data_IF_628621873556
#
_entry.id   IF_628621873556
#
_cell.length_a   1.000
_cell.length_b   1.000
_cell.length_c   1.000
_cell.angle_alpha   90.00
_cell.angle_beta   90.00
_cell.angle_gamma   90.00
#
_symmetry.space_group_name_H-M   'P 1'
#
loop_
_entity.id
_entity.type
_entity.pdbx_description
1 polymer ?
#
# COMPACT_ATOMS: atom_id res chain seq x y z
N UNK A 1 -32.21 -6.07 -16.78
CA UNK A 1 -30.61 -6.27 -16.73
C UNK A 1 -30.16 -4.85 -16.91
N UNK A 2 -30.20 -3.87 -16.01
CA UNK A 2 -29.43 -2.70 -15.80
C UNK A 2 -27.92 -2.71 -15.88
N UNK A 3 -27.00 -2.68 -16.25
CA UNK A 3 -25.41 -2.36 -15.99
C UNK A 3 -25.83 -1.19 -14.75
N UNK A 4 -25.60 -0.94 -13.28
CA UNK A 4 -25.24 -0.60 -12.55
C UNK A 4 -23.84 0.62 -13.60
N UNK A 5 -23.81 2.16 -12.76
CA UNK A 5 -22.69 2.72 -13.51
C UNK A 5 -21.17 2.15 -12.30
N UNK A 6 -20.25 1.87 -13.55
CA UNK A 6 -19.12 0.97 -12.94
C UNK A 6 -18.62 2.46 -11.70
N UNK A 7 -19.15 3.46 -11.08
CA UNK A 7 -18.37 4.55 -10.70
C UNK A 7 -18.98 4.71 -9.06
N UNK A 8 -19.31 3.89 -7.99
CA UNK A 8 -19.66 3.83 -6.74
C UNK A 8 -18.34 3.71 -6.04
N UNK A 9 -17.29 3.71 -6.40
CA UNK A 9 -16.22 2.96 -5.82
C UNK A 9 -14.61 3.57 -5.84
N UNK A 10 -14.64 4.96 -6.94
CA UNK A 10 -13.31 5.53 -6.38
C UNK A 10 -13.27 5.74 -5.25
N UNK A 11 -11.73 5.31 -4.90
CA UNK A 11 -11.32 5.40 -3.14
C UNK A 11 -10.34 7.09 -3.81
N UNK A 12 -10.68 7.96 -2.48
CA UNK A 12 -10.14 9.47 -2.92
C UNK A 12 -8.90 9.50 -2.00
N UNK A 13 -8.03 9.78 -2.86
CA UNK A 13 -6.48 9.89 -2.43
C UNK A 13 -6.46 10.32 -1.11
N UNK A 14 -7.10 11.01 -0.09
CA UNK A 14 -7.05 11.17 1.31
C UNK A 14 -7.42 10.03 2.03
N UNK A 15 -8.30 9.04 1.63
CA UNK A 15 -8.61 7.94 2.23
C UNK A 15 -7.33 6.74 1.97
N UNK A 16 -7.03 6.72 1.54
CA UNK A 16 -6.09 6.28 0.81
C UNK A 16 -4.97 6.21 1.80
N UNK A 17 -4.32 7.64 1.86
CA UNK A 17 -3.60 8.04 3.26
C UNK A 17 -3.68 7.82 4.36
N UNK A 18 -5.21 7.91 4.61
CA UNK A 18 -5.68 7.98 6.01
C UNK A 18 -5.22 6.36 6.56
N UNK A 19 -5.66 5.55 5.54
CA UNK A 19 -5.79 3.99 5.48
C UNK A 19 -4.56 3.66 5.67
N UNK A 20 -3.53 3.97 4.71
CA UNK A 20 -2.30 3.48 5.16
C UNK A 20 -1.67 4.49 6.18
N UNK A 21 -1.84 5.48 6.48
CA UNK A 21 -0.96 5.83 8.27
C UNK A 21 -1.19 4.78 9.15
N UNK A 22 -3.08 4.76 9.13
CA UNK A 22 -3.22 3.92 10.25
C UNK A 22 -2.54 2.56 10.53
N UNK A 23 -2.45 1.64 8.65
CA UNK A 23 -2.18 0.15 8.87
C UNK A 23 -0.17 0.29 9.47
N UNK A 24 -0.12 1.58 9.10
CA UNK A 24 1.99 1.25 9.27
C UNK A 24 2.25 1.82 10.78
N UNK A 25 0.89 2.73 11.45
CA UNK A 25 0.97 2.82 13.10
C UNK A 25 0.96 1.15 13.76
N UNK A 26 -0.71 0.40 13.14
CA UNK A 26 -0.86 -0.74 13.75
C UNK A 26 0.37 -1.79 13.52
N UNK A 27 0.87 -1.96 12.50
CA UNK A 27 1.97 -3.00 12.36
C UNK A 27 3.52 -2.64 12.43
N UNK A 28 3.51 -1.24 13.65
CA UNK A 28 4.85 -0.92 13.95
C UNK A 28 5.73 -0.26 12.71
N UNK A 29 5.55 0.37 11.74
CA UNK A 29 6.31 1.00 10.75
C UNK A 29 5.58 2.58 10.86
N UNK A 30 4.78 2.53 12.01
CA UNK A 30 4.87 4.68 11.82
C UNK A 30 5.39 5.26 11.95
N UNK A 31 6.91 5.13 12.48
CA UNK A 31 7.50 6.41 12.20
C UNK A 31 8.29 6.43 11.04
N UNK A 32 8.04 5.38 9.52
CA UNK A 32 8.12 5.86 8.45
C UNK A 32 7.37 6.52 7.49
N UNK A 33 8.27 7.48 6.66
CA UNK A 33 7.56 8.24 5.78
C UNK A 33 6.68 7.65 4.67
N UNK A 34 5.62 8.78 4.63
CA UNK A 34 4.53 8.32 3.87
C UNK A 34 4.71 9.01 2.20
N UNK A 35 4.31 8.29 1.46
CA UNK A 35 4.30 9.66 0.12
C UNK A 35 3.55 9.35 -1.31
N UNK A 36 3.55 9.75 -1.93
CA UNK A 36 2.56 9.34 -3.25
C UNK A 36 3.53 9.62 -4.58
N UNK A 37 3.74 8.90 -5.40
CA UNK A 37 4.50 9.21 -6.87
C UNK A 37 3.47 9.18 -7.91
N UNK A 38 3.95 9.28 -9.10
CA UNK A 38 3.46 8.97 -10.17
C UNK A 38 3.98 7.79 -11.28
N UNK A 39 4.02 7.13 -10.43
CA UNK A 39 4.61 5.50 -11.08
C UNK A 39 3.17 4.78 -11.72
N UNK A 40 3.31 4.22 -13.25
CA UNK A 40 1.73 3.40 -13.73
C UNK A 40 2.05 2.47 -13.51
N UNK A 41 3.09 1.52 -13.26
CA UNK A 41 3.30 0.10 -13.39
C UNK A 41 3.88 -0.64 -12.16
N UNK A 42 4.13 -0.05 -10.72
CA UNK A 42 4.05 -0.39 -9.68
C UNK A 42 2.66 0.55 -8.37
N UNK A 43 2.36 -0.45 -7.95
CA UNK A 43 1.31 0.07 -6.78
C UNK A 43 2.08 0.69 -5.96
N UNK A 44 3.28 0.33 -5.60
CA UNK A 44 4.09 0.42 -4.12
C UNK A 44 5.04 0.53 -4.21
N UNK A 45 6.24 1.14 -3.35
CA UNK A 45 7.61 0.70 -3.35
C UNK A 45 7.77 0.86 -1.73
N UNK A 46 8.69 0.16 -1.58
CA UNK A 46 9.31 0.47 0.41
C UNK A 46 11.10 0.70 -0.36
N UNK A 47 11.37 1.51 0.49
CA UNK A 47 12.63 2.56 0.48
C UNK A 47 13.08 2.08 2.13
N UNK A 48 13.45 1.17 1.86
CA UNK A 48 14.46 0.65 3.61
C UNK A 48 15.97 2.13 3.89
N UNK A 49 16.35 2.63 2.67
CA UNK A 49 17.58 3.77 3.02
C UNK A 49 17.08 4.70 3.05
N UNK A 50 15.64 5.12 2.78
CA UNK A 50 15.10 6.35 3.12
C UNK A 50 14.36 6.12 4.61
N UNK A 51 14.12 4.65 4.81
CA UNK A 51 12.70 4.15 5.88
C UNK A 51 11.63 5.10 5.00
N UNK A 52 10.65 5.18 3.76
CA UNK A 52 9.61 5.67 3.24
C UNK A 52 9.14 4.55 2.51
N UNK A 53 7.71 4.49 1.97
CA UNK A 53 6.71 3.88 2.04
C UNK A 53 6.31 4.54 0.85
N UNK A 54 6.03 5.06 -0.75
CA UNK A 54 5.49 5.50 -1.60
C UNK A 54 4.25 4.61 -2.18
N UNK A 55 3.19 5.32 -2.45
CA UNK A 55 2.07 4.67 -3.45
C UNK A 55 1.88 5.32 -4.99
N UNK A 56 1.87 4.55 -5.90
CA UNK A 56 1.08 4.78 -6.84
C UNK A 56 0.10 6.03 -6.96
N UNK A 57 -0.29 7.67 -7.05
CA UNK A 57 -1.43 8.29 -7.37
C UNK A 57 -2.78 7.49 -8.22
N UNK A 58 -1.59 7.33 -9.22
CA UNK A 58 -2.22 6.67 -10.52
C UNK A 58 -2.98 5.60 -10.45
N UNK A 59 -2.30 4.80 -9.81
CA UNK A 59 -3.17 3.24 -9.01
C UNK A 59 -4.22 3.17 -8.57
N UNK A 60 -3.74 3.82 -7.28
CA UNK A 60 -4.81 4.09 -6.30
C UNK A 60 -6.10 4.75 -6.65
N UNK A 61 -5.70 5.82 -7.26
CA UNK A 61 -7.27 5.78 -7.66
C UNK A 61 -8.21 4.97 -8.85
N UNK A 62 -7.69 3.61 -9.39
CA UNK A 62 -8.26 2.64 -9.82
C UNK A 62 -8.63 1.91 -8.88
N UNK A 63 -7.84 1.54 -8.12
CA UNK A 63 -8.34 0.67 -7.19
C UNK A 63 -9.32 0.77 -6.53
N UNK A 64 -10.02 -0.65 -5.89
CA UNK A 64 -10.83 -0.84 -4.69
C UNK A 64 -10.30 -0.64 -3.65
N UNK A 65 -11.31 -0.12 -2.76
CA UNK A 65 -10.72 -0.70 -1.30
C UNK A 65 -9.94 -1.19 -0.64
N UNK A 66 -10.12 -2.41 -1.07
CA UNK A 66 -9.63 -3.42 -0.38
C UNK A 66 -8.68 -3.50 -1.57
N UNK A 67 -8.31 -3.85 -2.91
CA UNK A 67 -6.41 -3.85 -3.26
C UNK A 67 -6.05 -2.64 -2.80
N UNK A 68 -6.35 -1.37 -2.80
CA UNK A 68 -5.41 -0.07 -1.88
C UNK A 68 -4.93 -0.92 -0.53
N UNK A 69 -5.69 -1.57 0.43
CA UNK A 69 -5.38 -1.94 1.52
C UNK A 69 -4.21 -3.08 1.35
N UNK A 70 -4.74 -4.18 0.21
CA UNK A 70 -3.65 -5.03 0.19
C UNK A 70 -2.12 -4.66 -0.09
N UNK A 71 -2.33 -3.74 -1.18
CA UNK A 71 -1.18 -2.82 -1.60
C UNK A 71 -0.35 -2.31 -0.31
N UNK A 72 -0.77 -1.37 0.10
CA UNK A 72 -0.08 -0.96 1.92
C UNK A 72 0.00 -2.17 2.61
N UNK A 73 -0.58 -3.04 3.11
CA UNK A 73 0.23 -4.33 3.23
C UNK A 73 1.36 -4.98 3.06
N UNK A 74 1.63 -5.13 1.60
CA UNK A 74 2.23 -5.63 1.04
C UNK A 74 3.33 -4.85 1.37
N UNK A 75 3.30 -3.82 1.42
CA UNK A 75 4.67 -2.66 1.52
C UNK A 75 4.87 -2.54 2.96
N UNK A 76 4.40 -2.38 3.69
CA UNK A 76 4.45 -2.95 5.24
C UNK A 76 5.00 -4.13 5.46
N UNK A 77 4.84 -5.09 4.78
CA UNK A 77 4.99 -6.70 5.34
C UNK A 77 6.95 -6.17 4.62
N UNK A 78 7.20 -5.66 3.08
CA UNK A 78 8.63 -5.09 3.19
C UNK A 78 9.32 -4.74 3.91
N UNK A 79 8.73 -3.56 4.64
CA UNK A 79 9.28 -2.68 5.57
C UNK A 79 9.61 -3.67 6.60
N UNK A 80 8.55 -4.32 6.89
CA UNK A 80 9.29 -5.58 8.36
C UNK A 80 10.29 -6.05 8.30
N UNK A 81 10.18 -6.83 7.20
CA UNK A 81 11.11 -8.08 7.11
C UNK A 81 12.48 -7.51 6.57
N UNK A 82 12.62 -6.44 5.87
CA UNK A 82 14.13 -6.01 5.22
C UNK A 82 14.05 -6.19 4.06
N UNK A 83 15.41 -5.10 3.89
CA UNK A 83 15.43 -5.28 2.36
C UNK A 83 16.15 -7.18 1.65
N UNK A 84 16.69 -7.58 2.50
CA UNK A 84 17.00 -8.92 2.06
C UNK A 84 16.07 -9.86 1.46
N UNK A 85 14.72 -9.50 1.99
CA UNK A 85 13.73 -10.19 1.79
C UNK A 85 12.93 -10.04 0.83
N UNK A 86 12.48 -10.58 -0.54
CA UNK A 86 11.88 -10.43 -1.40
C UNK A 86 10.27 -10.96 -0.94
N UNK A 87 9.75 -11.71 -1.86
CA UNK A 87 8.41 -12.52 -1.58
C UNK A 87 8.48 -14.05 -1.21
N UNK A 88 9.74 -14.02 -0.05
CA UNK A 88 9.74 -15.28 0.30
C UNK A 88 8.67 -15.77 1.81
N UNK A 89 9.44 -16.96 2.17
CA UNK A 89 8.24 -17.37 3.51
C UNK A 89 8.10 -16.80 3.98
N UNK A 90 9.33 -15.52 4.73
CA UNK A 90 9.14 -14.87 5.81
C UNK A 90 7.68 -13.60 5.86
N UNK A 91 8.37 -12.80 4.44
CA UNK A 91 7.24 -12.01 4.18
C UNK A 91 6.19 -12.47 3.89
N UNK A 92 5.83 -13.62 3.27
CA UNK A 92 4.54 -13.66 3.32
C UNK A 92 3.69 -14.24 4.79
N UNK A 93 4.54 -14.81 5.72
CA UNK A 93 4.01 -14.77 6.82
C UNK A 93 3.68 -13.27 7.85
N UNK A 94 4.20 -12.59 7.57
CA UNK A 94 4.53 -11.04 8.00
C UNK A 94 2.84 -10.00 7.01
N UNK A 95 2.99 -10.93 5.68
CA UNK A 95 1.92 -10.18 4.87
C UNK A 95 0.70 -10.87 4.73
N UNK A 96 0.32 -11.92 6.00
CA UNK A 96 -0.61 -12.23 6.10
C UNK A 96 -1.00 -12.32 7.80
N UNK A 97 -0.41 -11.37 8.75
CA UNK A 97 -0.31 -10.92 10.17
C UNK A 97 -1.37 -9.63 10.39
#
# INVERSE_FOLDING_TARGET
MSPLPATLWAVEIPDVLALACRLMEEHGVGDWELGLDRARRRAGLTDHGRRRITLSRALMELYSPDEVRETVLHEIAHARVGASHGHDAVWAAEARR
#
